data_IF_720289142882
#
_entry.id   IF_720289142882
#
_cell.length_a   1.000
_cell.length_b   1.000
_cell.length_c   1.000
_cell.angle_alpha   90.00
_cell.angle_beta   90.00
_cell.angle_gamma   90.00
#
_symmetry.space_group_name_H-M   'P 1'
#
loop_
_entity.id
_entity.type
_entity.pdbx_description
1 polymer ?
#
# COMPACT_ATOMS: atom_id res chain seq x y z
N UNK A 1 20.51 -10.57 4.56
CA UNK A 1 19.64 -9.48 3.62
C UNK A 1 19.34 -8.44 5.14
N UNK A 2 19.47 -7.30 5.38
CA UNK A 2 18.85 -6.31 6.19
C UNK A 2 17.46 -6.13 5.65
N UNK A 3 16.29 -5.74 7.00
CA UNK A 3 15.40 -5.22 6.52
C UNK A 3 15.52 -3.50 5.43
N UNK A 4 16.46 -3.23 5.59
CA UNK A 4 16.71 -1.73 5.07
C UNK A 4 17.24 -1.95 3.38
N UNK A 5 18.07 -3.52 3.22
CA UNK A 5 18.47 -3.96 2.03
C UNK A 5 16.48 -4.40 1.11
N UNK A 6 15.72 -4.60 1.79
CA UNK A 6 14.90 -5.16 1.41
C UNK A 6 14.01 -4.02 0.93
N UNK A 7 14.00 -2.91 2.06
CA UNK A 7 13.02 -1.76 1.58
C UNK A 7 13.67 -1.14 0.04
N UNK A 8 15.27 -1.05 0.19
CA UNK A 8 15.63 -0.56 -1.13
C UNK A 8 15.36 -1.75 -2.68
N UNK A 9 14.92 -2.81 -2.47
CA UNK A 9 15.13 -3.48 -3.25
C UNK A 9 13.39 -3.48 -4.12
N UNK A 10 12.91 -2.93 -3.36
CA UNK A 10 11.57 -2.74 -3.72
C UNK A 10 11.30 -1.83 -4.80
N UNK A 11 11.75 -1.81 -6.20
CA UNK A 11 11.42 -0.85 -7.05
C UNK A 11 10.20 -0.31 -7.90
N UNK A 12 9.54 -1.12 -7.66
CA UNK A 12 7.75 -0.85 -8.16
C UNK A 12 7.22 -0.03 -7.54
N UNK A 13 8.16 0.33 -5.87
CA UNK A 13 6.87 1.25 -4.57
C UNK A 13 7.96 2.40 -5.03
N UNK A 14 9.07 2.58 -5.96
CA UNK A 14 9.73 3.78 -6.02
C UNK A 14 8.87 4.56 -6.26
N UNK A 15 8.91 6.22 -5.92
CA UNK A 15 8.26 7.03 -6.22
C UNK A 15 8.03 7.21 -7.78
N UNK A 16 9.60 7.10 -8.45
CA UNK A 16 9.33 7.39 -9.77
C UNK A 16 8.35 6.71 -10.78
N UNK A 17 8.42 5.29 -10.25
CA UNK A 17 7.46 4.33 -10.66
C UNK A 17 5.91 4.09 -10.58
N UNK A 18 5.46 5.14 -9.65
CA UNK A 18 4.25 4.91 -9.36
C UNK A 18 3.74 6.07 -10.33
N UNK A 19 2.16 5.89 -10.69
CA UNK A 19 1.73 6.87 -11.81
C UNK A 19 1.24 7.85 -11.18
N UNK A 20 0.81 8.92 -11.91
CA UNK A 20 0.32 10.32 -11.07
C UNK A 20 -0.85 9.86 -10.84
N UNK A 21 -1.71 10.10 -9.58
CA UNK A 21 -2.30 10.54 -9.25
C UNK A 21 -3.30 11.98 -8.54
N UNK A 22 -2.52 12.46 -8.80
CA UNK A 22 -3.10 14.10 -8.24
C UNK A 22 -3.92 14.71 -10.01
N UNK A 23 -4.21 14.12 -11.06
CA UNK A 23 -4.61 14.26 -11.90
C UNK A 23 -5.97 13.92 -12.41
N UNK A 24 -6.53 13.23 -11.16
CA UNK A 24 -7.97 12.72 -11.12
C UNK A 24 -8.68 13.93 -10.11
N UNK A 25 -9.52 13.89 -10.27
CA UNK A 25 -10.34 15.23 -9.85
C UNK A 25 -10.88 14.34 -8.05
N UNK A 26 -10.92 15.36 -7.49
CA UNK A 26 -11.22 15.41 -6.15
C UNK A 26 -12.50 15.21 -5.59
N UNK A 27 -13.38 15.98 -6.36
CA UNK A 27 -15.20 16.11 -6.14
C UNK A 27 -15.65 15.53 -7.44
N UNK A 28 -15.44 14.38 -7.54
CA UNK A 28 -15.75 13.47 -9.04
C UNK A 28 -16.70 12.49 -8.16
N UNK A 29 -18.00 12.08 -9.18
CA UNK A 29 -18.31 10.76 -9.05
C UNK A 29 -18.21 10.13 -9.94
N UNK A 30 -17.78 8.96 -9.92
CA UNK A 30 -16.96 8.11 -10.56
C UNK A 30 -18.07 6.40 -11.17
N UNK A 31 -18.27 6.60 -12.45
CA UNK A 31 -19.19 5.83 -12.85
C UNK A 31 -18.40 4.45 -13.41
N UNK A 32 -17.33 4.20 -13.58
CA UNK A 32 -16.74 2.99 -13.68
C UNK A 32 -15.91 2.81 -14.89
N UNK A 33 -15.16 1.95 -15.20
CA UNK A 33 -13.93 1.94 -16.45
C UNK A 33 -15.07 1.72 -17.47
N UNK A 34 -14.25 2.12 -19.06
CA UNK A 34 -15.01 1.65 -20.26
C UNK A 34 -13.78 1.58 -21.30
N UNK A 35 -14.02 1.11 -22.33
CA UNK A 35 -12.93 0.57 -23.53
C UNK A 35 -13.25 1.82 -24.33
N UNK A 36 -12.62 2.52 -25.11
CA UNK A 36 -12.14 3.64 -26.22
C UNK A 36 -13.28 3.18 -26.83
N UNK A 37 -13.92 2.01 -27.31
CA UNK A 37 -14.96 1.45 -28.05
C UNK A 37 -16.41 2.05 -27.72
N UNK A 38 -16.65 1.76 -26.19
CA UNK A 38 -17.48 2.13 -25.65
C UNK A 38 -17.92 3.25 -25.28
N UNK A 39 -16.80 4.30 -25.43
CA UNK A 39 -16.94 5.74 -24.95
C UNK A 39 -17.54 6.32 -26.28
N UNK A 40 -17.65 5.76 -27.37
CA UNK A 40 -18.22 6.13 -28.62
C UNK A 40 -19.70 6.50 -28.32
N UNK A 41 -20.05 5.30 -27.92
CA UNK A 41 -21.99 5.60 -28.09
C UNK A 41 -22.28 6.43 -26.68
N UNK A 42 -21.37 7.63 -25.76
CA UNK A 42 -21.79 8.46 -24.87
C UNK A 42 -21.31 9.85 -24.64
N UNK A 43 -20.85 9.82 -25.95
CA UNK A 43 -20.05 11.44 -26.18
C UNK A 43 -19.78 12.48 -25.24
N UNK A 44 -18.59 11.64 -24.64
CA UNK A 44 -17.40 12.87 -23.04
C UNK A 44 -16.70 13.20 -23.45
N UNK A 45 -16.06 14.30 -22.81
CA UNK A 45 -15.26 15.06 -23.24
C UNK A 45 -13.94 14.29 -22.65
N UNK A 46 -13.16 13.51 -23.46
CA UNK A 46 -12.02 12.62 -23.86
C UNK A 46 -10.74 13.40 -23.05
N UNK A 47 -10.08 13.10 -22.01
CA UNK A 47 -8.52 13.45 -21.35
C UNK A 47 -7.51 11.71 -21.60
N UNK A 48 -7.03 12.23 -22.74
CA UNK A 48 -5.72 11.54 -22.59
C UNK A 48 -5.91 10.91 -23.78
N UNK A 49 -5.01 10.02 -24.15
CA UNK A 49 -5.34 8.99 -25.17
C UNK A 49 -5.07 7.67 -25.02
N UNK A 50 -5.78 6.46 -25.27
CA UNK A 50 -5.38 4.77 -24.79
C UNK A 50 -6.73 4.17 -25.62
N UNK A 51 -7.02 3.07 -24.45
CA UNK A 51 -7.89 2.41 -24.99
C UNK A 51 -8.85 2.18 -23.47
N UNK A 52 -8.49 1.91 -22.38
CA UNK A 52 -8.62 2.23 -21.09
C UNK A 52 -9.19 3.50 -20.66
N UNK A 53 -10.71 3.37 -20.35
CA UNK A 53 -10.99 4.79 -19.35
C UNK A 53 -11.42 4.75 -18.66
N UNK A 54 -11.44 5.64 -17.29
CA UNK A 54 -12.83 5.62 -16.40
C UNK A 54 -13.73 7.43 -16.86
N UNK A 55 -14.89 6.88 -16.52
CA UNK A 55 -15.77 7.47 -16.64
C UNK A 55 -16.30 8.04 -15.69
N UNK A 56 -16.30 10.05 -15.71
CA UNK A 56 -16.94 10.30 -14.11
C UNK A 56 -17.78 11.93 -14.81
N UNK A 57 -18.55 12.16 -13.78
CA UNK A 57 -18.59 13.84 -13.66
C UNK A 57 -18.05 14.48 -12.78
N UNK A 58 -17.54 15.77 -12.20
CA UNK A 58 -17.63 16.74 -11.79
C UNK A 58 -18.67 17.34 -11.05
N UNK A 59 -18.52 17.57 -9.57
CA UNK A 59 -20.00 18.04 -8.85
C UNK A 59 -20.32 19.26 -9.14
N UNK A 60 -21.74 19.18 -9.33
CA UNK A 60 -22.04 20.71 -10.47
C UNK A 60 -21.41 21.02 -11.80
N UNK A 61 -21.41 19.90 -12.42
CA UNK A 61 -21.45 19.76 -13.73
C UNK A 61 -21.59 18.94 -14.46
N UNK A 62 -22.63 19.88 -15.07
CA UNK A 62 -23.20 18.29 -15.95
C UNK A 62 -22.81 18.14 -17.50
N UNK A 63 -21.31 17.10 -17.68
CA UNK A 63 -21.08 16.96 -18.13
C UNK A 63 -20.22 15.42 -17.89
N UNK A 64 -19.83 14.67 -18.65
CA UNK A 64 -19.64 13.36 -18.41
C UNK A 64 -18.17 13.82 -19.13
N UNK A 65 -17.12 13.25 -18.91
CA UNK A 65 -15.82 12.92 -18.84
C UNK A 65 -14.96 11.42 -18.80
N UNK A 66 -14.46 11.30 -19.53
CA UNK A 66 -13.66 10.05 -19.84
C UNK A 66 -12.29 10.28 -19.53
N UNK A 67 -11.27 9.72 -18.65
CA UNK A 67 -9.91 10.40 -18.58
C UNK A 67 -9.12 8.84 -18.88
N UNK A 68 -8.32 8.60 -19.76
CA UNK A 68 -7.10 7.80 -19.50
C UNK A 68 -7.05 6.62 -18.64
N UNK A 69 -6.61 6.25 -18.51
CA UNK A 69 -6.12 4.96 -17.32
C UNK A 69 -5.02 3.39 -17.59
N UNK A 70 -4.78 3.65 -18.64
CA UNK A 70 -3.93 2.91 -19.29
C UNK A 70 -2.65 2.44 -18.72
N UNK A 71 -1.65 3.66 -18.04
CA UNK A 71 -0.60 3.75 -17.22
C UNK A 71 -0.78 3.40 -16.05
N UNK A 72 -2.46 3.41 -15.25
CA UNK A 72 -2.34 3.09 -13.86
C UNK A 72 -2.84 1.83 -13.64
N UNK A 73 -3.54 0.86 -14.81
CA UNK A 73 -3.51 -0.38 -15.45
C UNK A 73 -2.90 -1.37 -15.21
N UNK A 74 -1.94 -0.82 -16.15
CA UNK A 74 -0.28 -1.52 -16.23
C UNK A 74 0.29 -1.35 -15.33
N UNK A 75 0.49 -0.56 -14.57
CA UNK A 75 1.40 -0.41 -13.37
C UNK A 75 0.76 -1.64 -12.00
N UNK A 76 -0.81 -1.52 -12.05
CA UNK A 76 -1.76 -2.08 -11.21
C UNK A 76 -1.50 -3.87 -11.42
N UNK A 77 -1.61 -3.90 -12.95
CA UNK A 77 -1.18 -5.44 -13.11
C UNK A 77 0.16 -5.62 -13.10
N UNK A 78 1.42 -5.15 -13.25
CA UNK A 78 2.98 -5.14 -12.76
C UNK A 78 2.64 -5.76 -11.53
N UNK A 79 2.61 -4.91 -10.57
CA UNK A 79 2.28 -5.36 -9.20
C UNK A 79 1.53 -6.68 -8.59
N UNK A 80 0.30 -7.08 -9.29
CA UNK A 80 -0.18 -8.16 -9.52
C UNK A 80 0.02 -9.26 -10.03
N UNK A 81 0.99 -9.34 -11.03
CA UNK A 81 1.62 -10.72 -11.93
C UNK A 81 2.75 -11.15 -10.45
N UNK A 82 2.97 -10.89 -9.53
CA UNK A 82 4.08 -10.51 -8.84
C UNK A 82 3.52 -11.85 -7.84
N UNK A 83 4.50 -13.65 -7.71
CA UNK A 83 3.80 -14.69 -6.91
C UNK A 83 4.82 -14.53 -5.79
N UNK A 84 4.13 -15.03 -5.23
CA UNK A 84 5.25 -15.02 -3.69
C UNK A 84 5.50 -16.73 -3.56
N UNK A 85 6.60 -16.54 -4.03
CA UNK A 85 7.58 -17.89 -4.14
C UNK A 85 8.18 -17.88 -2.63
N UNK A 86 8.07 -19.45 -1.65
CA UNK A 86 8.56 -19.75 -0.41
C UNK A 86 9.17 -21.06 -0.33
N UNK A 87 10.21 -21.26 0.25
CA UNK A 87 11.12 -22.60 0.42
C UNK A 87 9.85 -23.49 1.23
N UNK A 88 9.42 -24.80 0.82
CA UNK A 88 8.03 -25.45 1.58
C UNK A 88 8.57 -25.87 3.13
N UNK A 89 9.61 -25.52 3.55
CA UNK A 89 10.48 -25.95 5.04
C UNK A 89 9.59 -24.33 5.80
N UNK A 90 9.68 -23.50 4.86
CA UNK A 90 8.72 -21.78 5.40
C UNK A 90 7.51 -22.02 5.32
N UNK A 91 6.77 -22.18 4.74
CA UNK A 91 5.27 -22.39 4.14
C UNK A 91 4.74 -22.09 5.52
N UNK A 92 4.97 -22.92 7.08
CA UNK A 92 4.25 -23.09 7.88
C UNK A 92 4.49 -21.17 8.50
N UNK A 93 5.43 -20.41 8.47
CA UNK A 93 6.11 -18.91 8.65
C UNK A 93 5.25 -17.90 8.49
N UNK A 94 4.36 -18.18 7.09
CA UNK A 94 3.69 -17.39 5.92
C UNK A 94 2.85 -16.33 6.23
N UNK A 95 2.13 -16.72 7.54
CA UNK A 95 1.62 -15.63 8.44
C UNK A 95 2.20 -15.15 9.55
N UNK A 96 3.01 -15.64 10.21
CA UNK A 96 4.00 -14.61 10.86
C UNK A 96 4.96 -14.04 9.73
N UNK A 97 5.23 -13.77 9.13
CA UNK A 97 5.74 -13.04 8.15
C UNK A 97 4.69 -11.63 7.47
N UNK A 98 3.48 -12.49 7.19
CA UNK A 98 2.53 -11.56 6.74
C UNK A 98 2.46 -10.07 7.70
N UNK A 99 2.16 -10.76 9.60
CA UNK A 99 1.79 -10.12 10.55
C UNK A 99 3.20 -8.90 10.59
N UNK A 100 3.85 -9.61 10.43
CA UNK A 100 5.42 -8.89 10.25
C UNK A 100 5.47 -7.52 9.38
N UNK A 101 4.85 -7.52 8.17
CA UNK A 101 5.33 -6.96 7.24
C UNK A 101 4.02 -6.09 7.15
N UNK A 102 2.57 -5.97 7.88
CA UNK A 102 1.40 -5.61 8.00
C UNK A 102 2.10 -4.40 9.13
N UNK A 103 2.70 -4.50 10.30
CA UNK A 103 3.01 -3.71 11.10
C UNK A 103 4.57 -3.08 10.64
N UNK A 104 5.22 -3.86 10.36
CA UNK A 104 6.45 -2.67 9.16
C UNK A 104 5.91 -1.67 8.25
N UNK A 105 5.03 -2.31 7.96
CA UNK A 105 4.13 -1.24 6.99
C UNK A 105 3.35 0.33 7.63
N UNK A 106 2.76 -0.14 8.57
CA UNK A 106 2.21 0.70 9.40
C UNK A 106 3.17 1.59 10.34
N UNK A 107 4.25 1.17 10.77
CA UNK A 107 5.24 1.82 11.30
C UNK A 107 5.74 2.94 10.37
N UNK A 108 6.35 2.36 8.95
CA UNK A 108 6.50 2.79 8.00
C UNK A 108 5.56 4.26 7.92
N UNK A 109 4.54 3.94 7.83
CA UNK A 109 3.03 4.98 7.32
C UNK A 109 2.80 5.51 7.63
N UNK A 110 3.16 6.03 9.23
CA UNK A 110 2.59 6.69 10.62
C UNK A 110 3.57 8.14 9.90
N UNK A 111 4.93 8.42 9.53
CA UNK A 111 5.97 9.12 9.05
C UNK A 111 6.10 9.93 7.82
N UNK A 112 4.50 10.55 7.22
CA UNK A 112 4.12 11.11 6.14
C UNK A 112 5.17 12.06 5.37
N UNK A 113 5.64 12.70 6.79
CA UNK A 113 6.14 14.01 6.47
C UNK A 113 7.14 14.17 6.26
N UNK A 114 7.58 14.22 4.67
CA UNK A 114 9.26 14.83 4.45
C UNK A 114 10.14 14.02 4.50
N UNK A 115 11.17 13.64 3.17
CA UNK A 115 11.61 12.10 2.97
C UNK A 115 11.91 11.38 3.95
N UNK A 116 10.75 10.12 4.19
CA UNK A 116 11.56 9.02 4.80
C UNK A 116 12.61 8.67 4.64
N UNK A 117 13.34 8.46 5.51
CA UNK A 117 14.75 7.96 5.78
C UNK A 117 15.29 6.66 5.08
N UNK A 118 14.22 5.74 5.68
CA UNK A 118 14.66 4.32 4.85
C UNK A 118 13.93 3.78 3.78
N UNK A 119 12.84 4.28 3.41
CA UNK A 119 11.58 3.93 2.09
C UNK A 119 11.21 5.17 1.45
N UNK A 120 11.93 5.21 0.14
CA UNK A 120 11.91 5.99 -1.15
C UNK A 120 9.94 5.56 -2.06
N UNK A 121 9.61 5.22 -1.27
CA UNK A 121 8.09 5.23 -1.31
C UNK A 121 7.47 6.47 -0.71
N UNK A 122 6.46 7.24 -1.75
CA UNK A 122 5.29 7.75 -1.38
C UNK A 122 4.51 7.41 -0.50
N UNK A 123 4.74 7.34 0.74
CA UNK A 123 3.67 5.99 1.74
C UNK A 123 2.37 6.86 2.59
N UNK A 124 1.53 7.43 1.78
CA UNK A 124 0.58 8.81 2.36
C UNK A 124 -1.09 7.89 2.43
N UNK A 125 -0.75 6.90 2.66
CA UNK A 125 -2.12 6.17 3.16
C UNK A 125 -1.44 5.50 4.34
N UNK A 126 -1.99 5.39 5.62
CA UNK A 126 -2.17 5.44 6.92
C UNK A 126 -2.87 3.81 6.59
N UNK A 127 -2.31 3.09 7.76
CA UNK A 127 -2.66 1.76 7.89
C UNK A 127 -4.41 1.84 8.20
N UNK A 128 -4.93 2.80 9.16
CA UNK A 128 -6.47 2.61 9.33
C UNK A 128 -7.53 2.35 7.76
N UNK A 129 -6.56 3.14 6.44
CA UNK A 129 -7.39 3.19 5.53
C UNK A 129 -7.25 2.12 5.02
N UNK A 130 -5.90 1.12 4.62
CA UNK A 130 -5.68 0.11 4.46
C UNK A 130 -6.37 -1.04 4.38
N UNK A 131 -6.51 -1.07 6.33
CA UNK A 131 -7.42 -2.12 7.23
C UNK A 131 -9.27 -1.89 6.45
N UNK A 132 -9.07 -0.94 5.96
CA UNK A 132 -10.61 -0.38 5.75
C UNK A 132 -10.75 -0.89 4.01
N UNK A 133 -10.24 -1.64 3.68
CA UNK A 133 -10.36 -2.11 2.21
C UNK A 133 -10.23 -3.55 2.99
N UNK A 134 -9.97 -4.23 3.67
CA UNK A 134 -10.43 -5.39 3.82
C UNK A 134 -11.33 -5.70 4.91
N UNK A 135 -11.24 -4.80 5.50
CA UNK A 135 -13.21 -5.32 6.93
C UNK A 135 -14.08 -5.02 6.55
N UNK A 136 -14.13 -4.32 5.52
CA UNK A 136 -15.51 -3.49 5.47
C UNK A 136 -16.45 -4.22 4.08
N UNK A 137 -16.28 -5.04 3.62
CA UNK A 137 -16.70 -5.29 2.16
C UNK A 137 -18.19 -6.51 2.68
N UNK A 138 -18.89 -6.02 3.86
CA UNK A 138 -20.10 -6.95 3.87
C UNK A 138 -21.27 -6.23 3.68
N UNK A 139 -21.24 -4.86 3.57
CA UNK A 139 -22.49 -3.97 3.56
C UNK A 139 -22.16 -3.07 2.11
N UNK A 140 -23.53 -2.79 1.33
CA UNK A 140 -23.57 -2.88 0.28
C UNK A 140 -23.66 -0.93 0.04
N UNK A 141 -22.46 -0.45 0.94
CA UNK A 141 -22.37 1.00 0.60
C UNK A 141 -20.42 0.51 0.91
N UNK A 142 -19.69 1.25 -0.09
CA UNK A 142 -18.73 1.20 0.03
C UNK A 142 -18.10 2.34 0.77
N UNK A 143 -17.68 1.81 2.03
CA UNK A 143 -17.60 3.24 2.89
C UNK A 143 -15.81 3.21 2.69
N UNK A 144 -15.31 2.48 2.21
CA UNK A 144 -13.82 2.58 1.97
C UNK A 144 -13.43 3.49 0.91
N UNK A 145 -14.22 3.73 -0.19
CA UNK A 145 -13.70 4.62 -1.87
C UNK A 145 -13.83 5.77 -0.94
N UNK A 146 -14.31 6.19 0.01
CA UNK A 146 -14.85 7.90 0.31
C UNK A 146 -12.81 7.95 0.74
N UNK A 147 -12.14 7.29 1.69
CA UNK A 147 -10.75 7.64 1.56
C UNK A 147 -9.74 7.92 0.47
N UNK A 148 -10.61 7.24 -0.96
CA UNK A 148 -9.74 7.44 -2.02
C UNK A 148 -10.54 8.55 -2.90
N UNK A 149 -11.30 9.52 -2.47
CA UNK A 149 -12.03 10.48 -3.21
C UNK A 149 -12.62 10.18 -4.07
N UNK A 150 -13.46 9.56 -3.66
CA UNK A 150 -14.50 8.46 -4.53
C UNK A 150 -13.87 7.72 -6.18
N UNK A 151 -12.33 7.52 -5.99
CA UNK A 151 -11.90 7.36 -6.58
C UNK A 151 -11.27 5.89 -6.87
N UNK A 152 -12.22 5.04 -7.69
CA UNK A 152 -11.70 3.57 -7.89
C UNK A 152 -10.07 2.98 -8.12
N UNK A 153 -9.65 3.87 -9.33
CA UNK A 153 -8.28 3.44 -9.45
C UNK A 153 -7.49 3.83 -8.91
N UNK A 154 -7.52 4.60 -7.29
CA UNK A 154 -6.36 5.09 -6.19
C UNK A 154 -6.98 4.03 -5.13
N UNK A 155 -7.86 3.64 -5.38
CA UNK A 155 -8.29 2.12 -4.46
C UNK A 155 -7.63 0.72 -4.60
N UNK A 156 -7.66 0.17 -5.81
CA UNK A 156 -7.03 -0.52 -6.56
C UNK A 156 -5.63 -0.44 -6.40
N UNK A 157 -4.70 0.98 -6.67
CA UNK A 157 -3.60 1.08 -7.02
C UNK A 157 -2.79 0.88 -5.29
N UNK A 158 -3.58 1.71 -4.37
CA UNK A 158 -2.94 1.52 -3.02
C UNK A 158 -3.44 -0.14 -2.65
N UNK A 159 -4.09 -0.67 -2.94
CA UNK A 159 -4.44 -2.24 -2.73
C UNK A 159 -3.50 -3.27 -3.25
N UNK A 160 -2.90 -3.00 -4.42
CA UNK A 160 -1.66 -3.53 -5.27
C UNK A 160 -0.52 -3.11 -4.44
N UNK A 161 0.04 -2.35 -4.45
CA UNK A 161 0.70 -1.75 -3.43
C UNK A 161 1.30 -2.28 -2.42
N UNK A 162 0.03 -2.80 -1.63
CA UNK A 162 0.58 -3.13 -0.24
C UNK A 162 0.62 -4.57 -0.45
N UNK A 163 -0.42 -5.15 -1.68
CA UNK A 163 -0.06 -6.48 -1.42
C UNK A 163 0.97 -6.84 -1.64
N UNK A 164 1.70 -6.33 -2.71
CA UNK A 164 3.03 -6.74 -3.76
C UNK A 164 3.92 -5.85 -2.33
N UNK A 165 4.50 -5.18 -1.30
CA UNK A 165 4.99 -4.85 -0.11
C UNK A 165 4.76 -5.62 0.60
N UNK A 166 3.92 -6.35 1.02
CA UNK A 166 3.45 -7.47 1.74
C UNK A 166 4.15 -9.19 0.81
N UNK A 167 3.83 -9.31 0.03
CA UNK A 167 4.59 -10.63 -0.95
C UNK A 167 5.84 -10.43 -0.96
N UNK A 168 6.66 -9.48 -1.18
CA UNK A 168 7.84 -9.04 -1.06
C UNK A 168 8.81 -9.35 0.03
N UNK A 169 8.01 -8.65 1.26
CA UNK A 169 8.34 -9.16 2.89
C UNK A 169 8.39 -10.46 3.34
N UNK A 170 7.46 -11.21 3.04
CA UNK A 170 6.98 -12.66 2.88
C UNK A 170 8.18 -13.29 2.25
N UNK A 171 8.97 -12.97 0.99
CA UNK A 171 10.04 -13.88 0.31
C UNK A 171 11.42 -13.55 1.04
N UNK A 172 11.51 -12.16 0.90
CA UNK A 172 12.63 -11.30 1.99
C UNK A 172 12.98 -12.49 3.38
N UNK A 173 11.63 -12.06 4.41
CA UNK A 173 11.74 -12.94 5.51
C UNK A 173 12.08 -14.50 5.81
N UNK A 174 11.33 -15.30 4.78
CA UNK A 174 11.43 -16.47 4.34
C UNK A 174 12.43 -17.43 3.60
N UNK A 175 13.26 -16.06 3.11
CA UNK A 175 14.70 -16.76 2.26
C UNK A 175 15.37 -17.87 2.93
N UNK A 176 15.69 -18.89 1.77
CA UNK A 176 16.82 -19.96 2.44
C UNK A 176 17.88 -20.26 1.92
N UNK A 177 19.06 -19.99 1.56
CA UNK A 177 19.98 -20.27 0.82
C UNK A 177 19.87 -21.92 0.37
N UNK A 178 19.39 -22.57 -1.06
CA UNK A 178 19.45 -24.20 -0.96
C UNK A 178 18.02 -25.05 -1.03
N UNK A 179 16.71 -24.19 -1.20
CA UNK A 179 15.35 -24.64 -1.21
C UNK A 179 14.62 -24.47 -2.80
N UNK A 180 14.01 -25.81 -3.05
CA UNK A 180 12.75 -25.53 -3.61
C UNK A 180 11.98 -24.61 -3.76
N UNK A 181 11.69 -23.95 -4.25
CA UNK A 181 10.68 -22.72 -3.72
C UNK A 181 8.97 -22.81 -4.51
N UNK A 182 8.56 -22.87 -3.54
CA UNK A 182 7.15 -22.92 -4.01
C UNK A 182 6.25 -21.72 -4.29
N UNK A 183 4.83 -21.58 -4.92
CA UNK A 183 3.79 -20.43 -5.22
C UNK A 183 2.64 -21.13 -3.93
N UNK A 184 2.87 -19.62 -3.17
CA UNK A 184 1.83 -19.40 -2.27
C UNK A 184 0.56 -18.72 -3.04
N UNK A 185 -0.32 -20.26 -2.57
CA UNK A 185 -1.67 -19.76 -3.05
C UNK A 185 -3.19 -19.33 -1.82
N UNK A 186 -3.16 -18.59 -2.80
CA UNK A 186 -4.70 -17.92 -1.83
C UNK A 186 -3.88 -16.58 -0.73
N UNK A 187 -3.18 -16.43 -0.98
CA UNK A 187 -2.30 -15.31 -0.43
C UNK A 187 -3.30 -14.22 0.29
N UNK A 188 -4.06 -13.52 -0.48
CA UNK A 188 -5.26 -12.22 -0.10
C UNK A 188 -6.28 -13.05 0.64
N UNK A 189 -6.63 -14.41 0.78
CA UNK A 189 -7.36 -14.50 2.19
C UNK A 189 -6.72 -14.61 3.11
N UNK A 190 -5.05 -15.32 3.63
CA UNK A 190 -3.92 -15.24 4.49
C UNK A 190 -4.36 -14.00 5.09
N UNK A 191 -4.07 -12.96 4.04
CA UNK A 191 -4.00 -11.24 4.62
C UNK A 191 -5.12 -10.69 5.16
N UNK A 192 -6.40 -11.35 4.33
CA UNK A 192 -7.52 -10.73 4.98
C UNK A 192 -7.07 -10.94 6.47
N UNK A 193 -7.31 -12.58 6.60
CA UNK A 193 -7.52 -12.56 8.01
C UNK A 193 -6.09 -12.43 8.92
N UNK A 194 -4.96 -12.11 8.37
CA UNK A 194 -3.81 -10.95 9.01
C UNK A 194 -4.45 -9.66 9.45
N UNK A 195 -5.16 -9.32 8.64
CA UNK A 195 -5.67 -7.89 8.66
C UNK A 195 -6.39 -7.95 10.13
N UNK A 196 -7.17 -8.80 9.83
CA UNK A 196 -8.47 -8.65 10.90
C UNK A 196 -7.56 -9.11 12.43
N UNK A 197 -6.45 -9.91 12.38
CA UNK A 197 -5.88 -10.69 13.99
C UNK A 197 -5.17 -8.74 14.31
N UNK A 198 -4.67 -8.32 13.50
CA UNK A 198 -3.86 -7.41 13.05
C UNK A 198 -4.70 -6.16 13.90
N UNK A 199 -6.39 -6.04 14.04
CA UNK A 199 -6.88 -4.87 14.63
C UNK A 199 -7.02 -5.23 16.52
N UNK A 200 -6.43 -6.19 16.41
CA UNK A 200 -6.90 -6.98 17.88
C UNK A 200 -5.40 -6.94 18.85
N UNK A 201 -4.29 -6.58 18.04
CA UNK A 201 -3.10 -6.36 18.73
C UNK A 201 -2.92 -5.61 19.46
N UNK A 202 -2.02 -5.28 20.53
CA UNK A 202 -1.10 -4.40 21.09
C UNK A 202 -0.45 -3.36 20.00
N UNK A 203 -0.79 -2.30 20.11
CA UNK A 203 -0.15 -1.45 18.74
C UNK A 203 1.28 -0.82 19.46
N UNK A 204 1.21 -0.92 20.87
CA UNK A 204 2.16 -0.32 21.43
C UNK A 204 3.30 -1.63 21.61
N UNK A 205 2.93 -2.84 21.68
CA UNK A 205 4.03 -4.12 21.75
C UNK A 205 5.18 -3.47 21.31
N UNK A 206 6.54 -4.40 22.39
CA UNK A 206 7.33 -3.33 22.00
C UNK A 206 8.20 -4.58 21.36
N UNK A 207 7.86 -5.69 21.14
CA UNK A 207 8.19 -6.87 20.82
C UNK A 207 7.34 -7.53 19.62
N UNK A 208 7.51 -8.34 18.23
CA UNK A 208 7.26 -8.19 17.52
C UNK A 208 6.42 -10.16 17.95
N UNK A 209 7.39 -10.49 18.36
CA UNK A 209 6.77 -11.53 19.54
C UNK A 209 5.55 -11.93 19.90
N UNK A 210 4.91 -10.56 20.18
CA UNK A 210 4.16 -10.34 21.17
C UNK A 210 2.40 -10.16 19.98
N UNK A 211 3.05 -9.94 18.82
CA UNK A 211 1.94 -9.88 17.68
C UNK A 211 1.80 -11.48 17.13
N UNK A 212 3.11 -12.23 17.49
CA UNK A 212 3.54 -13.17 16.12
C UNK A 212 3.43 -14.28 16.82
N UNK A 213 3.62 -14.45 18.30
CA UNK A 213 4.33 -16.01 18.84
C UNK A 213 5.67 -16.43 18.25
N UNK A 214 6.30 -15.34 17.32
CA UNK A 214 7.77 -15.93 17.12
C UNK A 214 9.09 -14.85 17.37
N UNK A 215 9.63 -14.73 17.86
CA UNK A 215 10.86 -13.75 18.05
C UNK A 215 11.70 -13.63 16.78
N UNK A 216 12.24 -12.03 16.38
CA UNK A 216 12.85 -11.75 15.34
C UNK A 216 13.21 -10.06 15.88
N UNK A 217 14.43 -10.88 16.73
CA UNK A 217 15.45 -9.59 16.60
C UNK A 217 15.71 -8.76 15.55
N UNK A 218 16.11 -8.87 14.43
CA UNK A 218 16.25 -8.08 13.11
C UNK A 218 15.36 -6.87 13.33
N UNK A 219 14.01 -7.63 13.18
CA UNK A 219 12.88 -7.01 12.61
C UNK A 219 12.94 -5.80 14.23
N UNK A 220 12.64 -6.25 15.31
CA UNK A 220 12.60 -5.14 16.48
C UNK A 220 13.49 -3.79 16.45
N UNK A 221 14.57 -4.74 15.95
CA UNK A 221 15.99 -3.13 16.17
C UNK A 221 15.80 -2.62 14.88
N UNK A 222 15.42 -3.01 13.95
CA UNK A 222 15.38 -2.19 13.30
C UNK A 222 13.93 -1.48 13.51
N UNK A 223 12.55 -1.58 14.17
CA UNK A 223 11.25 -0.96 14.37
C UNK A 223 12.12 0.41 15.67
N UNK A 224 12.88 -0.18 16.37
CA UNK A 224 13.00 0.89 17.29
C UNK A 224 14.49 2.39 16.47
N UNK A 225 14.79 1.99 15.13
CA UNK A 225 15.49 2.50 14.81
C UNK A 225 14.84 3.53 14.19
N UNK A 226 13.83 3.00 13.58
CA UNK A 226 12.45 3.88 12.74
C UNK A 226 11.83 4.46 14.02
N UNK A 227 11.20 4.11 15.35
CA UNK A 227 10.97 5.50 15.86
C UNK A 227 12.13 6.12 16.89
N UNK A 228 13.47 6.12 16.81
CA UNK A 228 14.27 6.98 17.04
C UNK A 228 14.96 7.92 16.39
N UNK A 229 14.81 7.55 15.25
CA UNK A 229 15.11 8.61 14.38
C UNK A 229 13.85 9.56 13.81
N UNK A 230 12.17 9.38 14.17
CA UNK A 230 11.27 9.69 14.02
C UNK A 230 11.23 11.19 15.26
N UNK A 231 11.91 10.22 16.70
CA UNK A 231 11.67 10.95 17.31
C UNK A 231 12.82 11.87 17.78
N UNK A 232 13.97 12.34 16.85
CA UNK A 232 14.79 13.36 16.60
C UNK A 232 14.46 14.26 15.91
N UNK A 233 13.57 13.79 14.64
CA UNK A 233 13.35 14.46 13.79
C UNK A 233 12.18 15.67 14.24
N UNK A 234 11.34 15.09 14.86
CA UNK A 234 10.52 16.27 15.82
C UNK A 234 10.53 16.86 16.77
N UNK A 235 11.75 16.71 17.52
CA UNK A 235 12.31 17.53 18.54
C UNK A 235 13.42 18.48 18.12
N UNK A 236 13.82 18.22 16.57
CA UNK A 236 14.15 19.17 15.66
C UNK A 236 13.72 20.14 15.30
N UNK A 237 12.64 20.03 14.49
CA UNK A 237 11.20 20.54 14.44
C UNK A 237 11.17 21.81 15.45
N UNK A 238 10.70 21.19 16.25
CA UNK A 238 10.36 21.75 17.57
C UNK A 238 10.71 23.06 17.54
N UNK A 239 12.18 22.87 17.91
CA UNK A 239 13.44 23.39 18.29
C UNK A 239 13.76 24.72 17.42
N UNK A 240 13.20 24.39 16.29
CA UNK A 240 13.43 24.99 14.66
C UNK A 240 12.47 26.23 14.87
N UNK A 241 10.97 25.96 15.36
CA UNK A 241 9.92 26.95 15.32
C UNK A 241 10.11 28.02 16.66
N UNK A 242 10.78 27.32 17.52
CA UNK A 242 11.29 27.89 18.67
C UNK A 242 11.83 28.86 18.31
N UNK A 243 12.89 29.04 17.57
CA UNK A 243 13.89 29.81 17.29
C UNK A 243 13.23 31.03 16.21
N UNK A 244 12.10 30.99 15.61
CA UNK A 244 11.28 31.96 14.45
C UNK A 244 10.71 32.81 15.58
N UNK A 245 9.96 32.27 16.90
CA UNK A 245 9.12 32.94 17.16
C UNK A 245 9.61 33.92 18.71
N UNK A 246 11.42 33.66 18.51
CA UNK A 246 12.09 35.31 19.27
C UNK A 246 12.71 35.93 18.48
#
# INVERSE_FOLDING_TARGET
MYIYDFLTSLDLLKKERIPLMDEFPKNAIYYGKCSKEELQKRNPTIIGEGDKYILYTVEHIDKLYAKCIDEQLAYIHELNQFDLMIPRSMMIYTDVAILEAIRLYDELSKHTDNPNPFFDMDMNIKMPVISSIYLNNYVNNHPSLYYFQNNPIKKELVSAQFIYFVKKYCEYRLTVKDHKVYKVRNIENTLHNAMVQYQTVDHDAYHILEITGLENKEFDDFIQQIMHVYEQNQNNESMKSLKHNC
#
